data_IF_120956366050
#
_entry.id   IF_120956366050
#
_cell.length_a   1.000
_cell.length_b   1.000
_cell.length_c   1.000
_cell.angle_alpha   90.00
_cell.angle_beta   90.00
_cell.angle_gamma   90.00
#
_symmetry.space_group_name_H-M   'P 1'
#
loop_
_entity.id
_entity.type
_entity.pdbx_description
1 polymer ?
#
# COMPACT_ATOMS: atom_id res chain seq x y z
N UNK A 1 3.60 7.25 2.75
CA UNK A 1 2.53 6.97 3.48
C UNK A 1 1.86 5.91 3.02
N UNK A 2 1.54 4.77 3.41
CA UNK A 2 0.73 3.35 3.28
C UNK A 2 -0.41 4.32 2.76
N UNK A 3 -1.24 3.20 2.17
CA UNK A 3 -2.78 3.46 1.79
C UNK A 3 -3.87 3.55 3.31
N UNK A 4 -4.77 4.43 3.52
CA UNK A 4 -5.07 4.35 4.47
C UNK A 4 -4.72 5.20 5.62
N UNK A 5 -3.26 5.68 5.49
CA UNK A 5 -2.94 6.37 6.75
C UNK A 5 -3.21 7.80 6.75
N UNK A 6 -3.67 8.61 7.68
CA UNK A 6 -3.82 10.09 7.67
C UNK A 6 -2.94 10.97 8.05
N UNK A 7 -2.66 11.53 6.48
CA UNK A 7 -1.11 12.39 6.17
C UNK A 7 -1.58 13.90 6.96
N UNK A 8 -1.08 14.83 7.74
CA UNK A 8 -1.18 16.12 8.64
C UNK A 8 -0.69 16.85 7.86
N UNK A 9 -1.47 17.65 7.43
CA UNK A 9 -0.94 19.09 6.17
C UNK A 9 -1.31 20.60 7.47
N UNK A 10 -0.69 21.57 6.89
CA UNK A 10 -0.78 22.52 7.84
C UNK A 10 -0.73 23.97 6.87
N UNK A 11 -1.52 25.13 7.06
CA UNK A 11 -1.13 25.73 5.77
C UNK A 11 -1.06 27.55 6.94
N UNK A 12 0.24 28.16 6.71
CA UNK A 12 0.67 29.04 7.83
C UNK A 12 0.37 30.43 6.83
N UNK A 13 -0.24 31.52 7.14
CA UNK A 13 -0.56 32.60 6.45
C UNK A 13 -0.15 33.83 7.61
N UNK A 14 -1.10 35.25 6.94
CA UNK A 14 -1.03 36.35 8.00
C UNK A 14 -1.67 37.17 7.01
N UNK A 15 -2.58 37.35 8.04
CA UNK A 15 -3.96 38.62 7.66
C UNK A 15 -3.45 39.91 6.80
N UNK A 16 -3.75 40.24 6.09
CA UNK A 16 -3.30 41.13 4.79
C UNK A 16 -3.68 42.41 5.63
N UNK A 17 -2.87 43.58 5.35
CA UNK A 17 -2.90 44.71 5.83
C UNK A 17 -3.91 45.46 5.24
N UNK A 18 -4.94 46.65 5.44
CA UNK A 18 -5.91 47.02 4.73
C UNK A 18 -6.04 48.07 5.61
N UNK A 19 -6.19 49.84 5.44
CA UNK A 19 -6.47 50.71 5.68
C UNK A 19 -8.11 50.41 6.00
N UNK A 20 -8.22 51.16 7.14
CA UNK A 20 -9.75 51.34 7.90
C UNK A 20 -10.71 51.76 6.66
N UNK A 21 -10.57 52.86 6.06
CA UNK A 21 -11.57 52.91 5.60
C UNK A 21 -11.97 52.07 3.48
N UNK A 22 -11.06 51.12 3.43
CA UNK A 22 -11.14 50.18 3.19
C UNK A 22 -12.90 49.31 2.78
N UNK A 23 -12.97 49.94 1.53
CA UNK A 23 -14.30 49.07 0.99
C UNK A 23 -14.44 47.23 1.40
N UNK A 24 -13.34 46.66 0.93
CA UNK A 24 -13.22 45.41 0.77
C UNK A 24 -11.81 44.71 1.59
N UNK A 25 -12.15 43.87 2.76
CA UNK A 25 -10.77 43.49 2.98
C UNK A 25 -11.29 41.55 2.87
N UNK A 26 -11.00 41.23 1.84
CA UNK A 26 -10.67 39.81 1.23
C UNK A 26 -9.90 38.93 1.75
N UNK A 27 -9.99 38.24 2.74
CA UNK A 27 -9.30 37.28 3.26
C UNK A 27 -9.95 35.82 2.92
N UNK A 28 -9.37 35.08 2.44
CA UNK A 28 -10.40 33.72 1.94
C UNK A 28 -8.75 32.53 1.95
N UNK A 29 -8.91 31.33 2.93
CA UNK A 29 -7.79 30.30 2.50
C UNK A 29 -8.60 29.13 1.99
N UNK A 30 -8.52 28.45 1.22
CA UNK A 30 -8.93 27.55 0.16
C UNK A 30 -7.84 26.50 0.33
N UNK A 31 -8.23 25.35 0.33
CA UNK A 31 -7.51 24.07 -0.11
C UNK A 31 -8.06 23.09 -1.01
N UNK A 32 -7.60 22.32 -2.04
CA UNK A 32 -7.46 21.35 -3.12
C UNK A 32 -6.50 20.01 -3.02
N UNK A 33 -6.78 19.04 -2.29
CA UNK A 33 -6.12 17.71 -2.54
C UNK A 33 -6.54 17.30 -4.12
N UNK A 34 -5.31 16.73 -4.44
CA UNK A 34 -5.21 15.60 -5.91
C UNK A 34 -6.13 14.70 -5.40
N UNK A 35 -6.93 13.76 -5.97
CA UNK A 35 -7.72 12.85 -5.80
C UNK A 35 -7.39 11.45 -5.00
N UNK A 36 -5.88 11.39 -4.88
CA UNK A 36 -5.51 10.40 -4.21
C UNK A 36 -5.49 10.79 -2.59
N UNK A 37 -6.51 11.97 -2.64
CA UNK A 37 -6.06 12.79 -0.88
C UNK A 37 -7.79 12.92 -0.70
N UNK A 38 -8.40 12.37 0.41
CA UNK A 38 -9.41 12.80 1.37
C UNK A 38 -9.54 13.50 2.43
N UNK A 39 -9.83 15.26 2.49
CA UNK A 39 -9.86 15.75 3.44
C UNK A 39 -10.50 15.08 4.95
N UNK A 40 -9.64 14.68 5.83
CA UNK A 40 -10.89 14.54 7.15
C UNK A 40 -11.45 15.59 7.41
N UNK A 41 -12.50 16.69 7.40
CA UNK A 41 -13.43 17.69 7.74
C UNK A 41 -13.14 18.18 9.28
N UNK A 42 -13.75 16.85 10.05
CA UNK A 42 -13.47 16.85 11.09
C UNK A 42 -12.53 17.08 11.77
N UNK A 43 -11.12 17.43 11.64
CA UNK A 43 -9.94 17.66 12.17
C UNK A 43 -9.38 18.70 11.48
N UNK A 44 -10.09 19.79 10.82
CA UNK A 44 -9.57 20.92 10.56
C UNK A 44 -10.00 22.07 11.76
N UNK A 45 -8.57 22.32 12.11
CA UNK A 45 -8.73 23.57 13.04
C UNK A 45 -7.98 24.64 12.70
N UNK A 46 -8.32 25.73 13.18
CA UNK A 46 -7.75 27.25 12.75
C UNK A 46 -7.63 27.66 13.97
N UNK A 47 -6.00 27.93 14.14
CA UNK A 47 -5.23 28.99 15.04
C UNK A 47 -5.11 30.18 14.76
N UNK A 48 -5.27 31.01 15.81
CA UNK A 48 -5.25 32.56 15.75
C UNK A 48 -6.37 32.75 15.24
N UNK A 49 -7.40 32.22 15.03
CA UNK A 49 -9.24 32.65 14.76
C UNK A 49 -10.11 31.69 15.60
N UNK A 50 -11.51 32.60 16.43
CA UNK A 50 -12.23 31.83 16.42
C UNK A 50 -13.70 31.52 15.59
N UNK A 51 -14.28 30.49 15.91
CA UNK A 51 -15.25 30.18 14.63
C UNK A 51 -16.16 31.21 14.56
N UNK A 52 -16.61 32.55 15.42
CA UNK A 52 -17.46 33.27 14.96
C UNK A 52 -16.71 33.93 14.18
N UNK A 53 -15.39 34.67 13.91
CA UNK A 53 -14.48 35.08 12.84
C UNK A 53 -14.70 34.73 11.21
N UNK A 54 -15.16 33.36 10.99
CA UNK A 54 -14.72 33.24 9.79
C UNK A 54 -16.36 31.97 9.14
N UNK A 55 -16.12 32.12 8.03
CA UNK A 55 -17.22 31.17 7.43
C UNK A 55 -16.59 29.52 6.65
N UNK A 56 -16.84 28.83 7.22
CA UNK A 56 -16.02 27.20 6.73
C UNK A 56 -16.82 26.39 6.22
N UNK A 57 -16.64 26.04 4.77
CA UNK A 57 -17.37 25.05 4.08
C UNK A 57 -16.37 24.30 3.66
N UNK A 58 -16.95 22.97 3.73
CA UNK A 58 -15.53 21.73 3.90
C UNK A 58 -16.43 20.75 3.29
N UNK A 59 -15.44 19.86 2.32
CA UNK A 59 -15.34 18.16 1.70
C UNK A 59 -14.64 17.47 1.96
N UNK A 60 -14.32 15.95 1.42
CA UNK A 60 -13.32 15.41 1.26
C UNK A 60 -12.72 15.71 0.12
N UNK A 61 -13.06 16.95 -0.60
CA UNK A 61 -12.35 17.14 -1.61
C UNK A 61 -11.17 18.54 -1.85
N UNK A 62 -11.69 19.05 -0.59
CA UNK A 62 -11.52 20.55 -0.41
C UNK A 62 -12.12 21.39 0.69
N UNK A 63 -11.39 22.67 0.94
CA UNK A 63 -12.23 23.64 2.09
C UNK A 63 -11.53 24.84 1.56
N UNK A 64 -12.79 26.21 2.20
CA UNK A 64 -13.07 27.34 2.15
C UNK A 64 -13.06 27.85 3.07
N UNK A 65 -12.10 28.82 3.86
CA UNK A 65 -12.40 29.22 5.09
C UNK A 65 -12.38 31.34 4.82
N UNK A 66 -13.58 31.37 4.79
CA UNK A 66 -13.49 33.00 4.21
C UNK A 66 -13.43 33.90 5.90
N UNK A 67 -12.42 34.69 6.22
CA UNK A 67 -12.92 35.48 7.01
C UNK A 67 -13.55 36.52 7.25
N UNK A 68 -14.32 37.14 8.59
CA UNK A 68 -15.23 38.52 8.16
C UNK A 68 -14.37 39.79 7.89
N UNK A 69 -15.06 40.57 7.58
CA UNK A 69 -14.51 41.60 7.02
C UNK A 69 -13.90 42.37 8.21
N UNK A 70 -14.57 43.01 9.17
CA UNK A 70 -14.53 43.69 10.43
C UNK A 70 -13.28 42.53 11.46
N UNK A 71 -13.27 41.86 11.25
CA UNK A 71 -12.10 40.43 11.84
C UNK A 71 -10.73 40.65 11.39
N UNK A 72 -10.72 40.73 9.75
CA UNK A 72 -9.60 41.07 8.49
C UNK A 72 -9.31 42.62 8.79
N UNK A 73 -9.97 43.61 9.21
CA UNK A 73 -9.52 44.80 9.49
C UNK A 73 -8.83 45.27 10.83
N UNK A 74 -9.43 44.60 12.06
CA UNK A 74 -9.10 44.75 13.20
C UNK A 74 -7.92 43.91 13.66
N UNK A 75 -7.11 43.01 12.98
CA UNK A 75 -6.24 42.19 13.03
C UNK A 75 -4.98 41.94 12.18
N UNK A 76 -4.52 43.16 11.54
CA UNK A 76 -3.57 42.98 10.53
C UNK A 76 -1.91 42.57 10.95
N UNK A 77 -1.71 41.74 9.82
CA UNK A 77 -0.48 40.96 10.20
C UNK A 77 -0.40 39.83 11.02
N UNK A 78 -1.74 39.81 11.73
CA UNK A 78 -1.82 38.42 13.07
C UNK A 78 -1.83 37.23 11.87
N UNK A 79 -0.91 36.26 12.54
CA UNK A 79 -0.74 35.17 12.25
C UNK A 79 -1.99 33.83 12.43
N UNK A 80 -2.10 33.27 10.98
CA UNK A 80 -3.43 32.26 10.81
C UNK A 80 -2.79 31.23 10.74
N UNK A 81 -2.83 30.19 11.19
CA UNK A 81 -2.34 28.29 11.21
C UNK A 81 -3.37 27.57 10.78
N UNK A 82 -3.94 27.22 9.78
CA UNK A 82 -4.69 25.83 9.38
C UNK A 82 -3.98 24.82 9.58
N UNK A 83 -4.62 24.04 9.91
CA UNK A 83 -4.44 22.31 10.56
C UNK A 83 -5.11 21.85 10.32
N UNK A 84 -4.81 20.43 9.47
CA UNK A 84 -5.94 19.14 9.34
C UNK A 84 -5.27 17.84 8.96
N UNK A 85 -6.18 17.31 8.53
CA UNK A 85 -5.45 15.53 7.63
C UNK A 85 -6.43 15.42 6.63
N UNK A 86 -5.86 14.77 6.03
CA UNK A 86 -6.37 13.96 4.55
C UNK A 86 -5.76 12.30 4.84
N UNK A 87 -6.93 11.43 4.68
CA UNK A 87 -6.29 10.04 4.25
C UNK A 87 -5.94 9.69 3.34
N UNK A 88 -4.80 9.01 2.84
CA UNK A 88 -4.09 8.53 1.80
C UNK A 88 -5.37 7.48 1.07
N UNK A 89 -5.76 7.69 -0.33
CA UNK A 89 -6.77 6.84 -0.92
C UNK A 89 -6.10 5.93 -1.86
N UNK A 90 -6.42 4.65 -2.14
CA UNK A 90 -6.30 3.98 -3.52
C UNK A 90 -5.42 4.38 -4.47
N UNK A 91 -6.24 5.70 -4.88
CA UNK A 91 -5.98 6.24 -6.30
C UNK A 91 -4.64 7.29 -5.92
N UNK A 92 -4.41 7.34 -4.98
CA UNK A 92 -2.99 7.86 -4.84
C UNK A 92 -2.12 6.67 -5.35
N UNK A 93 -1.74 6.86 -6.47
CA UNK A 93 -0.65 6.08 -6.93
C UNK A 93 0.24 7.18 -8.24
N UNK A 94 1.30 7.13 -8.31
CA UNK A 94 2.41 7.61 -9.09
C UNK A 94 2.61 6.98 -10.38
N UNK A 95 1.99 7.32 -11.82
CA UNK A 95 2.09 7.34 -12.63
C UNK A 95 3.31 7.73 -13.02
N UNK A 96 3.65 9.12 -12.64
CA UNK A 96 4.99 10.13 -13.33
C UNK A 96 5.30 11.16 -12.50
N UNK A 97 6.28 11.73 -12.53
CA UNK A 97 6.79 13.01 -11.55
C UNK A 97 5.52 13.91 -12.20
N UNK A 98 4.60 14.35 -12.53
CA UNK A 98 3.60 15.07 -13.05
C UNK A 98 2.63 14.58 -12.55
N UNK A 99 2.68 13.40 -12.00
CA UNK A 99 0.91 12.69 -12.01
C UNK A 99 1.14 12.11 -10.38
N UNK A 100 1.27 12.86 -9.34
CA UNK A 100 1.71 13.18 -7.95
C UNK A 100 0.73 13.29 -7.22
N UNK A 101 0.16 11.94 -6.21
CA UNK A 101 -0.73 12.83 -5.01
C UNK A 101 0.00 13.60 -4.29
N UNK A 102 -0.54 14.80 -4.20
CA UNK A 102 -0.21 16.31 -3.46
C UNK A 102 -1.64 16.91 -3.15
N UNK A 103 -1.46 18.56 -2.27
CA UNK A 103 -2.24 19.02 -1.74
C UNK A 103 -1.62 20.30 -2.16
N UNK A 104 -2.57 21.28 -2.67
CA UNK A 104 -2.58 22.84 -2.75
C UNK A 104 -3.30 23.55 -2.10
N UNK A 105 -2.49 24.54 -1.11
CA UNK A 105 -3.48 25.40 -0.69
C UNK A 105 -3.43 26.84 -1.37
N UNK A 106 -4.50 28.12 -1.60
CA UNK A 106 -4.42 29.10 -1.74
C UNK A 106 -4.93 29.86 -1.03
N UNK A 107 -4.18 31.06 -1.25
CA UNK A 107 -4.44 32.30 0.33
C UNK A 107 -5.64 33.32 -0.78
N UNK A 108 -6.64 33.85 -1.17
CA UNK A 108 -7.06 34.57 -2.19
C UNK A 108 -7.50 36.29 -0.90
N UNK A 109 -7.20 37.23 -1.72
CA UNK A 109 -6.99 38.29 -0.82
C UNK A 109 -7.11 39.68 -2.04
N UNK A 110 -7.80 41.05 -1.34
CA UNK A 110 -7.36 41.71 -2.75
C UNK A 110 -6.40 42.49 -2.13
N UNK A 111 -5.83 42.78 -3.18
CA UNK A 111 -4.37 43.35 -3.47
C UNK A 111 -4.50 45.04 -3.36
N UNK A 112 -5.75 46.08 -3.58
CA UNK A 112 -6.21 46.91 -3.85
C UNK A 112 -6.76 47.03 -2.69
N UNK A 113 -6.73 48.10 -1.59
CA UNK A 113 -8.39 48.60 -0.82
C UNK A 113 -9.13 49.22 -1.38
N UNK A 114 -9.13 50.18 -2.66
CA UNK A 114 -9.69 50.66 -3.02
C UNK A 114 -10.61 50.49 -4.16
N UNK A 115 -10.46 49.03 -5.24
CA UNK A 115 -10.69 48.85 -5.89
C UNK A 115 -11.36 47.23 -5.85
N UNK A 116 -12.17 46.61 -6.87
CA UNK A 116 -12.44 45.26 -7.04
C UNK A 116 -11.57 44.55 -7.35
N UNK A 117 -10.46 43.57 -7.12
CA UNK A 117 -9.91 43.33 -7.38
C UNK A 117 -9.19 41.89 -6.51
N UNK A 118 -8.48 40.70 -6.37
CA UNK A 118 -8.36 39.67 -6.22
C UNK A 118 -6.97 38.92 -6.76
N UNK A 119 -5.97 38.54 -5.53
CA UNK A 119 -5.25 37.90 -5.98
C UNK A 119 -4.99 36.37 -5.26
N UNK A 120 -4.36 35.05 -5.51
CA UNK A 120 -4.64 34.04 -5.59
C UNK A 120 -3.39 33.11 -5.36
N UNK A 121 -2.06 33.90 -4.30
CA UNK A 121 -1.11 33.08 -4.18
C UNK A 121 -1.30 31.14 -4.10
N UNK A 122 -0.47 30.21 -4.44
CA UNK A 122 -0.71 28.89 -3.99
C UNK A 122 0.82 28.52 -3.57
N UNK A 123 0.80 27.50 -2.84
CA UNK A 123 1.31 26.74 -2.14
C UNK A 123 1.73 25.10 -2.42
N UNK A 124 1.93 23.91 -2.75
CA UNK A 124 1.32 22.99 -3.23
C UNK A 124 2.93 21.62 -2.74
N UNK A 125 2.66 20.48 -2.10
CA UNK A 125 2.91 19.74 -1.45
C UNK A 125 2.11 18.02 -2.02
N UNK A 126 3.48 17.56 -2.13
CA UNK A 126 3.39 15.95 -2.26
C UNK A 126 3.45 15.07 -1.61
N UNK A 127 2.69 13.98 -1.53
CA UNK A 127 2.53 12.81 -1.01
C UNK A 127 2.68 11.91 -1.27
N UNK A 128 4.10 10.99 -1.25
CA UNK A 128 4.46 9.94 -1.52
C UNK A 128 4.27 8.27 -0.79
N UNK A 129 4.22 7.42 -2.23
CA UNK A 129 3.56 6.27 -2.01
C UNK A 129 4.26 5.21 -3.02
N UNK A 130 4.23 4.05 -2.30
CA UNK A 130 5.26 3.47 -3.47
C UNK A 130 4.45 2.07 -3.61
N UNK A 131 5.26 1.46 -4.37
CA UNK A 131 4.54 -0.11 -5.02
C UNK A 131 6.07 -1.24 -4.57
N UNK A 132 5.75 -2.64 -4.93
CA UNK A 132 7.04 -3.30 -5.02
C UNK A 132 6.27 -4.58 -5.86
N UNK A 133 7.49 -5.07 -6.24
CA UNK A 133 6.91 -6.27 -7.69
C UNK A 133 8.19 -6.95 -7.61
N UNK A 134 7.83 -8.71 -7.71
CA UNK A 134 8.80 -9.28 -8.32
C UNK A 134 8.10 -10.59 -8.74
N UNK A 135 8.80 -11.55 -9.17
CA UNK A 135 8.36 -12.58 -10.59
C UNK A 135 8.30 -13.92 -9.74
N UNK A 136 7.29 -14.70 -9.23
CA UNK A 136 7.12 -15.87 -8.56
C UNK A 136 7.40 -16.80 -10.35
N UNK A 137 8.41 -18.12 -10.00
CA UNK A 137 8.58 -18.76 -10.77
C UNK A 137 8.30 -20.77 -10.28
N UNK A 138 8.46 -21.51 -10.69
CA UNK A 138 8.49 -22.73 -10.67
C UNK A 138 9.83 -23.20 -10.54
N UNK A 139 10.37 -24.40 -10.14
CA UNK A 139 11.47 -25.17 -11.10
C UNK A 139 11.42 -24.80 -12.56
N UNK A 140 12.99 -24.26 -13.28
CA UNK A 140 13.37 -24.13 -14.19
C UNK A 140 12.98 -22.69 -15.01
N UNK A 141 12.37 -22.18 -14.15
CA UNK A 141 12.07 -20.58 -13.95
C UNK A 141 11.02 -20.31 -14.52
N UNK A 142 10.06 -21.22 -15.24
CA UNK A 142 8.38 -21.51 -15.40
C UNK A 142 7.50 -20.06 -14.23
N UNK A 143 7.01 -19.70 -15.35
CA UNK A 143 6.42 -18.69 -14.24
C UNK A 143 5.43 -19.25 -13.58
N UNK A 144 4.61 -18.93 -12.26
CA UNK A 144 4.07 -19.80 -11.41
C UNK A 144 2.79 -18.71 -10.94
N UNK A 145 1.60 -18.68 -11.61
CA UNK A 145 0.64 -18.38 -11.34
C UNK A 145 -0.63 -18.98 -9.67
N UNK A 146 -1.25 -17.89 -9.27
CA UNK A 146 -2.16 -18.08 -8.43
C UNK A 146 -1.56 -18.42 -7.75
N UNK A 147 -0.52 -18.47 -6.25
CA UNK A 147 0.18 -18.18 -5.79
C UNK A 147 0.16 -16.40 -4.70
N UNK A 148 -0.41 -16.76 -3.65
CA UNK A 148 -1.10 -15.62 -2.84
C UNK A 148 0.31 -15.10 -1.82
N UNK A 149 0.05 -13.86 -1.81
CA UNK A 149 1.32 -13.46 -1.34
C UNK A 149 0.28 -12.10 0.13
N UNK A 150 1.02 -12.04 1.40
CA UNK A 150 1.09 -11.06 1.94
C UNK A 150 1.88 -10.15 2.26
N UNK A 151 1.90 -8.42 2.36
CA UNK A 151 2.93 -8.12 2.83
C UNK A 151 2.84 -7.42 4.63
N UNK A 152 3.47 -7.70 4.92
CA UNK A 152 3.29 -7.32 6.70
C UNK A 152 4.83 -5.74 6.88
N UNK A 153 4.04 -4.71 7.37
CA UNK A 153 4.73 -3.31 8.21
C UNK A 153 5.22 -4.00 9.23
N UNK A 154 6.87 -4.02 9.21
CA UNK A 154 7.67 -4.92 10.33
C UNK A 154 7.45 -4.34 11.74
N UNK A 155 7.42 -2.86 11.48
CA UNK A 155 7.09 -1.88 12.70
C UNK A 155 5.92 -1.57 13.32
N UNK A 156 4.83 -2.22 12.54
CA UNK A 156 3.16 -2.23 13.06
C UNK A 156 3.22 -3.79 12.97
N UNK A 157 3.42 -4.39 12.78
CA UNK A 157 2.85 -5.90 12.86
C UNK A 157 1.67 -5.97 11.44
N UNK A 158 1.33 -5.16 10.73
CA UNK A 158 -0.19 -5.15 10.28
C UNK A 158 0.57 -5.51 8.66
N UNK A 159 -0.22 -6.57 8.45
CA UNK A 159 -0.88 -6.68 6.78
C UNK A 159 -1.23 -5.75 6.10
N UNK A 160 -0.70 -5.18 5.50
CA UNK A 160 -1.08 -3.88 4.33
C UNK A 160 -1.66 -3.84 3.10
N UNK A 161 -0.96 -5.11 2.89
CA UNK A 161 -1.81 -5.38 1.48
C UNK A 161 -1.46 -6.83 1.13
N UNK A 162 -2.55 -7.44 0.16
CA UNK A 162 -2.23 -8.91 -0.39
C UNK A 162 -2.01 -8.63 -2.12
N UNK A 163 -1.53 -10.15 -2.41
CA UNK A 163 -1.49 -9.61 -3.83
C UNK A 163 -1.30 -11.08 -4.47
N UNK A 164 -1.87 -11.70 -5.57
CA UNK A 164 -1.64 -12.98 -6.35
C UNK A 164 -0.76 -12.96 -7.44
N UNK A 165 -0.09 -13.53 -7.75
CA UNK A 165 0.80 -13.53 -8.62
C UNK A 165 -0.11 -14.38 -10.30
N UNK A 166 0.18 -13.51 -11.20
CA UNK A 166 -0.37 -13.10 -12.36
C UNK A 166 0.09 -14.30 -13.36
N UNK A 167 -0.87 -14.42 -14.43
CA UNK A 167 -0.44 -15.32 -15.82
C UNK A 167 1.11 -15.31 -16.13
N UNK A 168 1.50 -14.13 -15.69
CA UNK A 168 3.25 -14.05 -16.38
C UNK A 168 4.24 -14.33 -14.92
N UNK A 169 3.12 -14.42 -14.08
CA UNK A 169 3.57 -15.16 -12.65
C UNK A 169 4.66 -13.76 -11.46
N UNK A 170 3.94 -12.49 -12.46
CA UNK A 170 4.47 -11.18 -11.45
C UNK A 170 3.38 -10.97 -10.31
N UNK A 171 3.86 -11.02 -9.29
CA UNK A 171 3.03 -10.42 -7.91
C UNK A 171 3.58 -8.88 -7.31
N UNK A 172 2.29 -7.91 -7.59
CA UNK A 172 2.62 -6.90 -7.43
C UNK A 172 1.90 -6.08 -6.27
N UNK A 173 1.92 -5.14 -5.42
CA UNK A 173 1.59 -4.58 -4.18
C UNK A 173 1.80 -3.22 -4.51
N UNK A 174 0.79 -2.30 -4.74
CA UNK A 174 0.83 -0.49 -4.61
C UNK A 174 0.33 -0.25 -3.23
N UNK A 175 0.72 1.67 -2.56
CA UNK A 175 0.16 1.31 -2.08
C UNK A 175 0.84 1.50 -0.90
N UNK A 176 2.28 1.47 -0.91
CA UNK A 176 3.02 1.26 0.54
C UNK A 176 3.52 2.58 1.23
N UNK A 177 3.35 2.56 2.26
CA UNK A 177 4.69 3.37 2.98
C UNK A 177 6.15 3.38 2.81
N UNK A 178 7.26 4.40 2.53
CA UNK A 178 8.48 4.43 2.78
C UNK A 178 8.42 3.69 4.30
N UNK A 179 9.20 2.09 4.59
CA UNK A 179 9.57 1.65 5.48
C UNK A 179 10.07 0.02 5.23
N UNK A 180 10.19 -0.68 6.40
CA UNK A 180 10.55 -2.14 6.05
C UNK A 180 9.70 -3.04 6.18
N UNK A 181 9.16 -4.02 5.28
CA UNK A 181 8.16 -4.94 5.24
C UNK A 181 8.34 -6.29 5.15
N UNK A 182 7.70 -7.26 5.82
CA UNK A 182 8.07 -8.79 5.78
C UNK A 182 6.89 -9.61 4.20
N UNK A 183 7.57 -9.80 3.51
CA UNK A 183 6.66 -10.53 2.07
C UNK A 183 6.48 -12.11 3.31
N UNK A 184 5.13 -12.97 3.29
CA UNK A 184 4.83 -14.48 3.18
C UNK A 184 4.10 -14.63 2.14
N UNK A 185 4.42 -16.16 1.61
CA UNK A 185 3.18 -16.74 0.51
C UNK A 185 2.23 -17.12 1.50
N UNK A 186 1.16 -16.76 1.11
CA UNK A 186 0.16 -17.15 2.28
C UNK A 186 -0.91 -18.43 1.55
N UNK A 187 -0.48 -18.70 0.07
CA UNK A 187 -0.96 -19.85 -0.71
C UNK A 187 -0.31 -20.29 -1.34
N UNK A 188 0.67 -21.24 -1.08
CA UNK A 188 1.15 -22.16 -2.19
C UNK A 188 0.32 -22.78 -3.09
N UNK A 189 0.86 -23.20 -4.99
CA UNK A 189 0.24 -23.28 -5.49
C UNK A 189 0.62 -25.24 -6.16
N UNK A 190 -0.39 -26.12 -6.25
CA UNK A 190 -0.45 -27.38 -5.70
C UNK A 190 1.04 -27.61 -6.76
N UNK A 191 1.91 -28.91 -6.00
CA UNK A 191 2.64 -29.40 -6.24
C UNK A 191 4.06 -28.78 -5.96
N UNK A 192 3.85 -27.95 -5.63
CA UNK A 192 4.69 -26.83 -4.97
C UNK A 192 5.11 -26.92 -3.55
N UNK A 193 6.15 -26.27 -2.96
CA UNK A 193 6.57 -26.04 -1.53
C UNK A 193 6.50 -24.59 -0.94
N UNK A 194 6.34 -24.41 -0.02
CA UNK A 194 6.76 -23.06 0.41
C UNK A 194 7.50 -22.17 0.42
N UNK A 195 8.04 -20.47 0.17
CA UNK A 195 9.21 -20.21 0.25
C UNK A 195 9.20 -19.48 1.35
N UNK A 196 10.47 -19.36 2.31
CA UNK A 196 10.75 -18.99 3.34
C UNK A 196 10.30 -17.72 3.07
N UNK A 197 9.83 -16.45 4.30
CA UNK A 197 9.12 -15.26 4.31
C UNK A 197 10.72 -14.35 4.22
N UNK A 198 10.82 -13.15 3.42
CA UNK A 198 11.57 -12.32 3.13
C UNK A 198 11.12 -10.81 3.82
N UNK A 199 12.84 -9.99 3.93
CA UNK A 199 12.09 -9.20 4.10
C UNK A 199 12.98 -7.82 2.74
N UNK A 200 11.58 -6.53 2.62
CA UNK A 200 12.45 -5.65 2.09
C UNK A 200 12.26 -4.59 2.84
N UNK A 201 12.74 -3.20 2.08
CA UNK A 201 12.74 -1.81 2.87
C UNK A 201 12.59 -1.30 1.20
N UNK A 202 11.49 -0.44 1.50
CA UNK A 202 10.82 0.81 0.60
C UNK A 202 11.48 1.87 0.66
N UNK A 203 12.25 2.59 -0.23
CA UNK A 203 12.43 4.20 0.08
C UNK A 203 11.86 5.02 -1.10
N UNK A 204 12.12 6.30 -1.31
CA UNK A 204 11.71 7.18 -2.81
C UNK A 204 14.00 6.92 -2.97
N UNK A 205 14.76 6.71 -2.71
CA UNK A 205 15.85 6.24 -3.43
C UNK A 205 15.87 5.03 -4.05
N UNK A 206 15.17 3.79 -3.61
CA UNK A 206 15.15 3.12 -4.29
C UNK A 206 13.69 2.42 -5.04
N UNK A 207 12.43 2.96 -4.60
CA UNK A 207 11.41 2.27 -5.57
C UNK A 207 11.37 3.67 -6.36
N UNK A 208 12.05 3.33 -7.71
CA UNK A 208 12.07 4.46 -8.83
C UNK A 208 11.75 3.72 -10.13
N UNK A 209 11.34 1.95 -9.96
CA UNK A 209 11.37 1.61 -11.32
C UNK A 209 10.04 1.26 -11.96
N UNK A 210 9.80 1.07 -12.50
CA UNK A 210 8.21 0.56 -13.82
C UNK A 210 7.98 -0.62 -12.93
N UNK A 211 6.51 -1.00 -13.09
CA UNK A 211 5.91 -1.83 -12.82
C UNK A 211 5.76 -2.83 -13.80
N UNK A 212 6.63 -4.09 -14.28
CA UNK A 212 6.59 -5.24 -15.69
C UNK A 212 5.55 -5.66 -15.71
N UNK A 213 4.35 -5.67 -14.33
CA UNK A 213 3.05 -6.43 -14.53
C UNK A 213 2.16 -6.37 -15.53
N UNK A 214 2.47 -4.68 -16.00
CA UNK A 214 1.32 -3.48 -16.10
C UNK A 214 1.91 -2.84 -17.65
N UNK A 215 0.83 -2.47 -18.33
CA UNK A 215 1.53 -1.77 -19.79
C UNK A 215 1.36 0.08 -19.23
N UNK A 216 0.76 -0.14 -18.05
CA UNK A 216 0.65 1.96 -17.66
C UNK A 216 2.43 1.88 -17.41
N UNK A 217 3.33 3.24 -17.50
CA UNK A 217 4.40 3.73 -16.94
C UNK A 217 4.17 3.89 -15.40
N UNK A 218 4.98 4.00 -14.76
CA UNK A 218 5.38 3.78 -13.62
C UNK A 218 6.67 4.01 -13.01
N UNK A 219 6.81 5.16 -11.69
CA UNK A 219 8.18 5.31 -11.56
C UNK A 219 8.53 5.19 -9.98
N UNK A 220 7.75 4.52 -9.24
CA UNK A 220 7.41 4.35 -8.02
C UNK A 220 7.88 3.12 -7.15
N UNK A 221 8.14 2.62 -7.71
CA UNK A 221 8.36 0.66 -7.82
C UNK A 221 9.64 0.21 -7.51
N UNK A 222 9.54 -0.14 -6.36
CA UNK A 222 11.18 -1.54 -5.82
C UNK A 222 10.58 -2.86 -6.85
N UNK A 223 11.67 -2.83 -7.69
CA UNK A 223 11.54 -3.81 -8.71
C UNK A 223 12.65 -4.99 -8.28
N UNK A 224 12.27 -5.87 -7.73
CA UNK A 224 12.95 -7.64 -7.29
C UNK A 224 13.42 -8.14 -8.83
N UNK A 225 14.74 -7.94 -9.05
CA UNK A 225 15.12 -8.64 -10.02
C UNK A 225 15.56 -10.23 -9.72
N UNK A 226 15.96 -10.74 -8.90
CA UNK A 226 15.73 -11.98 -8.39
C UNK A 226 14.17 -12.82 -8.59
N UNK A 227 13.76 -13.81 -9.04
CA UNK A 227 12.56 -14.28 -8.92
C UNK A 227 12.86 -15.26 -7.84
N UNK A 228 11.52 -15.14 -7.40
CA UNK A 228 11.56 -16.03 -6.32
C UNK A 228 10.41 -17.12 -6.43
N UNK A 229 11.59 -18.61 -6.03
CA UNK A 229 10.93 -19.85 -7.02
C UNK A 229 10.31 -20.70 -5.79
N UNK A 230 9.48 -21.43 -5.99
CA UNK A 230 9.09 -22.43 -5.08
C UNK A 230 9.57 -23.76 -5.92
N UNK A 231 10.52 -24.44 -5.23
CA UNK A 231 10.67 -25.98 -5.35
C UNK A 231 9.65 -26.69 -5.41
N UNK A 232 9.17 -27.49 -6.33
CA UNK A 232 8.70 -28.87 -6.65
C UNK A 232 8.29 -29.49 -5.32
N UNK A 233 7.26 -30.07 -4.53
CA UNK A 233 7.06 -31.13 -3.44
C UNK A 233 7.74 -32.30 -4.15
N UNK A 234 8.60 -32.60 -3.64
CA UNK A 234 8.95 -34.19 -3.30
C UNK A 234 7.78 -35.30 -3.58
N UNK A 235 7.45 -35.83 -4.63
CA UNK A 235 6.54 -36.76 -4.79
C UNK A 235 7.36 -37.64 -3.54
N UNK A 236 5.32 -37.80 -2.79
CA UNK A 236 5.65 -38.73 -1.56
C UNK A 236 5.75 -40.41 -2.33
N UNK A 237 6.63 -41.16 -1.58
CA UNK A 237 6.88 -42.68 -2.57
C UNK A 237 5.50 -43.14 -2.31
N UNK A 238 5.50 -43.84 -3.01
CA UNK A 238 4.09 -44.78 -3.32
C UNK A 238 4.28 -46.17 -2.75
N UNK A 239 4.68 -46.06 -1.07
CA UNK A 239 4.11 -47.26 -0.72
C UNK A 239 3.43 -48.22 -1.21
N UNK A 240 3.63 -49.28 -1.66
CA UNK A 240 2.66 -50.23 -2.64
C UNK A 240 3.35 -50.67 -3.91
N UNK A 241 4.24 -49.84 -4.68
CA UNK A 241 4.79 -50.36 -6.27
C UNK A 241 5.44 -51.79 -6.10
N UNK A 242 5.60 -52.48 -6.90
CA UNK A 242 5.52 -53.61 -7.60
C UNK A 242 6.63 -54.47 -6.46
N UNK A 243 7.99 -53.76 -6.28
CA UNK A 243 8.26 -54.34 -5.16
C UNK A 243 7.68 -55.54 -4.34
N UNK A 244 6.74 -54.51 -3.62
CA UNK A 244 5.18 -55.29 -2.44
C UNK A 244 5.06 -56.73 -2.57
N UNK A 245 4.74 -57.04 -3.96
CA UNK A 245 4.19 -58.15 -4.49
C UNK A 245 5.21 -59.30 -4.39
N UNK A 246 6.54 -58.80 -4.42
CA UNK A 246 7.57 -59.97 -4.33
C UNK A 246 7.50 -60.30 -2.49
N UNK A 247 8.00 -59.08 -2.04
CA UNK A 247 7.95 -59.64 -1.14
C UNK A 247 6.42 -60.32 0.29
N UNK A 248 5.68 -59.99 -0.17
CA UNK A 248 3.91 -60.37 0.12
C UNK A 248 4.50 -61.78 -0.28
N UNK A 249 4.55 -62.29 -1.98
CA UNK A 249 3.89 -63.83 -2.46
C UNK A 249 5.02 -64.75 -1.62
N UNK A 250 6.35 -64.00 -1.17
CA UNK A 250 7.75 -64.97 -0.49
C UNK A 250 7.33 -65.00 0.68
N UNK A 251 6.91 -64.06 1.73
CA UNK A 251 5.84 -64.29 2.71
C UNK A 251 5.04 -65.37 2.91
N UNK A 252 3.66 -65.43 1.99
CA UNK A 252 2.77 -66.72 1.71
C UNK A 252 3.71 -67.69 1.61
N UNK A 253 4.46 -67.83 0.83
CA UNK A 253 5.24 -68.86 0.35
C UNK A 253 5.73 -69.83 1.41
N UNK A 254 6.28 -68.95 2.08
CA UNK A 254 6.87 -69.47 3.51
C UNK A 254 5.77 -69.90 4.51
N UNK A 255 4.86 -69.06 4.60
CA UNK A 255 3.88 -69.76 5.94
C UNK A 255 3.38 -71.04 5.09
N UNK A 256 2.76 -71.20 3.32
CA UNK A 256 2.55 -72.44 2.96
C UNK A 256 3.09 -73.54 3.10
N UNK A 257 4.94 -73.54 3.33
CA UNK A 257 5.87 -74.31 3.43
C UNK A 257 6.05 -74.83 4.63
N UNK A 258 6.16 -73.46 5.75
CA UNK A 258 5.99 -74.05 7.59
C UNK A 258 4.71 -74.85 7.39
N UNK A 259 3.68 -74.63 6.77
CA UNK A 259 2.12 -75.27 7.09
C UNK A 259 2.44 -76.68 6.79
N UNK A 260 2.92 -76.80 5.22
CA UNK A 260 3.07 -78.34 4.73
C UNK A 260 4.05 -79.13 5.91
N UNK A 261 5.22 -78.61 6.10
CA UNK A 261 6.45 -79.28 7.08
C UNK A 261 5.34 -79.46 8.04
N UNK A 262 4.86 -79.05 9.06
CA UNK A 262 4.26 -79.17 10.09
C UNK A 262 3.21 -80.19 9.85
N UNK A 263 2.34 -80.64 9.21
CA UNK A 263 0.97 -81.31 8.11
C UNK A 263 1.74 -82.47 8.59
N UNK A 264 2.99 -82.39 7.16
CA UNK A 264 4.05 -83.93 7.49
C UNK A 264 4.74 -84.18 8.62
N UNK A 265 5.16 -83.36 9.10
CA UNK A 265 5.64 -84.62 10.43
C UNK A 265 5.10 -84.70 11.31
N UNK A 266 3.29 -84.24 11.74
CA UNK A 266 2.75 -85.19 12.21
C UNK A 266 2.43 -86.74 11.34
N UNK A 267 2.22 -86.60 9.92
CA UNK A 267 2.13 -87.67 9.77
C UNK A 267 3.00 -88.95 9.77
N UNK A 268 4.12 -88.24 10.29
CA UNK A 268 5.20 -89.22 10.12
C UNK A 268 5.62 -90.39 11.63
N UNK A 269 4.67 -89.47 12.60
CA UNK A 269 4.95 -89.73 14.11
C UNK A 269 3.96 -90.25 14.62
N UNK A 270 2.74 -91.16 13.34
CA UNK A 270 1.49 -91.39 13.94
C UNK A 270 1.68 -93.11 13.19
#
# INVERSE_FOLDING_TARGET
YSVGDKVPFQVKTAIPNYPADSKTATFEINDTPSAGLKIDTSTIAVDGATASDYTLTASETGYKIAFKKDFVLAHPGQAITVTYKAELTKDAFFKSETDVTGNTATVKFNPNPYTDGTAEPDSKTKVYTFGYVFKKVGEGNAPLAGAEFSITNKETGKVVATATSDAKGYVSFKGLGAGTYVVSETKVPAGYSKIADWEITISKANATGDNPATTETETNFLVETAAKVDPKQPALPVTGDAGTFGLTAAGTALLAAGVFFVVRSRKQQA
#
